data_IF_803777802494
#
_entry.id   IF_803777802494
#
_cell.length_a   1.000
_cell.length_b   1.000
_cell.length_c   1.000
_cell.angle_alpha   90.00
_cell.angle_beta   90.00
_cell.angle_gamma   90.00
#
_symmetry.space_group_name_H-M   'P 1'
#
loop_
_entity.id
_entity.type
_entity.pdbx_description
1 polymer ?
#
# COMPACT_ATOMS: atom_id res chain seq x y z
N UNK A 1 7.73 19.15 21.09
CA UNK A 1 6.64 18.23 21.15
C UNK A 1 5.93 18.31 19.70
N UNK A 2 5.63 20.32 19.50
CA UNK A 2 4.95 20.77 18.44
C UNK A 2 5.47 20.46 17.42
N UNK A 3 6.36 20.02 16.52
CA UNK A 3 7.00 19.83 15.37
C UNK A 3 6.82 17.94 14.94
N UNK A 4 6.09 17.14 16.06
CA UNK A 4 6.23 16.01 15.58
C UNK A 4 4.61 16.06 15.54
N UNK A 5 3.63 16.96 15.59
CA UNK A 5 2.12 16.82 15.05
C UNK A 5 1.94 17.48 13.68
N UNK A 6 2.72 17.79 13.14
CA UNK A 6 2.99 18.27 11.57
C UNK A 6 3.48 17.04 10.62
N UNK A 7 4.15 15.99 11.22
CA UNK A 7 4.16 15.06 10.24
C UNK A 7 3.20 14.08 9.69
N UNK A 8 3.32 13.06 8.70
CA UNK A 8 2.66 12.65 7.94
C UNK A 8 2.94 10.90 8.72
N UNK A 9 3.85 10.77 9.79
CA UNK A 9 4.28 9.62 10.22
C UNK A 9 3.17 8.99 11.33
N UNK A 10 2.67 7.82 10.61
CA UNK A 10 1.62 7.02 11.29
C UNK A 10 0.01 6.94 10.70
N UNK A 11 0.18 8.04 9.75
CA UNK A 11 -0.98 8.76 9.67
C UNK A 11 -1.79 8.23 8.01
N UNK A 12 -1.37 7.26 7.56
CA UNK A 12 -1.51 6.79 6.24
C UNK A 12 -2.94 8.03 5.28
N UNK A 13 -4.02 7.59 6.00
CA UNK A 13 -5.48 8.23 5.44
C UNK A 13 -4.96 9.88 5.57
N UNK A 14 -4.48 10.39 6.24
CA UNK A 14 -4.58 11.77 6.07
C UNK A 14 -3.55 12.27 5.15
N UNK A 15 -2.39 11.55 4.77
CA UNK A 15 -1.66 11.24 3.51
C UNK A 15 -2.26 11.24 2.04
N UNK A 16 -3.01 10.60 2.35
CA UNK A 16 -3.74 9.82 1.30
C UNK A 16 -4.94 11.27 0.64
N UNK A 17 -5.29 12.09 1.61
CA UNK A 17 -6.13 13.32 1.31
C UNK A 17 -5.35 14.31 0.61
N UNK A 18 -3.86 14.28 0.86
CA UNK A 18 -3.48 15.22 1.00
C UNK A 18 -2.44 15.31 -0.51
N UNK A 19 -3.23 14.00 -1.39
CA UNK A 19 -2.09 13.54 -2.69
C UNK A 19 -3.46 13.57 -3.75
N UNK A 20 -4.71 13.16 -3.74
CA UNK A 20 -5.60 12.86 -4.54
C UNK A 20 -6.49 13.93 -4.87
N UNK A 21 -7.28 13.91 -5.45
CA UNK A 21 -8.45 14.86 -5.98
C UNK A 21 -9.67 14.92 -5.25
N UNK A 22 -9.76 15.77 -4.51
CA UNK A 22 -11.07 16.37 -3.36
C UNK A 22 -12.28 15.26 -3.68
N UNK A 23 -11.92 14.52 -2.52
CA UNK A 23 -13.41 13.76 -2.42
C UNK A 23 -13.48 12.88 -3.11
N UNK A 24 -12.39 12.17 -3.65
CA UNK A 24 -12.51 11.69 -4.65
C UNK A 24 -12.18 9.78 -4.08
N UNK A 25 -11.18 9.52 -2.79
CA UNK A 25 -11.27 8.08 -2.30
C UNK A 25 -12.45 7.67 -2.17
N UNK A 26 -12.39 6.49 -2.58
CA UNK A 26 -13.61 5.17 -1.91
C UNK A 26 -12.72 3.94 -1.61
N UNK A 27 -12.45 3.99 -0.09
CA UNK A 27 -12.27 3.26 0.74
C UNK A 27 -12.59 2.07 1.08
N UNK A 28 -11.59 1.03 0.47
CA UNK A 28 -12.22 -0.52 0.73
C UNK A 28 -13.04 -1.07 -0.64
N UNK A 29 -13.01 0.07 -1.44
CA UNK A 29 -13.62 -0.44 -3.20
C UNK A 29 -12.60 0.01 -4.40
N UNK A 30 -12.51 -1.56 -5.06
CA UNK A 30 -11.45 -1.49 -6.57
C UNK A 30 -12.12 -1.88 -7.46
N UNK A 31 -12.72 -0.77 -8.33
CA UNK A 31 -13.64 -1.38 -9.45
C UNK A 31 -14.74 -2.36 -9.13
N UNK A 32 -15.92 -1.75 -8.26
CA UNK A 32 -16.76 -2.76 -7.72
C UNK A 32 -16.69 -3.98 -6.87
N UNK A 33 -15.78 -4.28 -6.58
CA UNK A 33 -15.12 -4.93 -5.74
C UNK A 33 -14.57 -4.47 -4.48
N UNK A 34 -15.79 -4.88 -3.26
CA UNK A 34 -15.48 -4.07 -2.15
C UNK A 34 -14.61 -4.85 -0.85
N UNK A 35 -13.95 -4.83 -0.12
CA UNK A 35 -13.21 -5.42 1.12
C UNK A 35 -13.67 -5.09 2.25
N UNK A 36 -13.67 -6.07 3.35
CA UNK A 36 -13.82 -6.13 4.33
C UNK A 36 -13.44 -5.19 5.15
N UNK A 37 -13.94 -3.93 5.95
CA UNK A 37 -12.97 -2.74 6.39
C UNK A 37 -12.23 -3.59 7.65
N UNK A 38 -12.85 -4.97 8.73
CA UNK A 38 -11.95 -5.18 9.58
C UNK A 38 -11.21 -6.42 9.09
N UNK A 39 -11.14 -6.69 7.93
CA UNK A 39 -9.86 -7.65 7.73
C UNK A 39 -8.71 -6.81 6.96
N UNK A 40 -7.40 -6.98 7.72
CA UNK A 40 -6.25 -6.21 7.97
C UNK A 40 -6.44 -4.76 7.71
N UNK A 41 -6.87 -4.01 8.81
CA UNK A 41 -7.43 -2.44 8.99
C UNK A 41 -6.21 -1.73 9.16
N UNK A 42 -4.93 -2.38 9.27
CA UNK A 42 -3.51 -1.98 9.15
C UNK A 42 -3.11 -1.46 7.80
N UNK A 43 -3.88 -1.92 6.68
CA UNK A 43 -3.80 -1.68 5.39
C UNK A 43 -5.09 -0.89 4.62
N UNK A 44 -4.61 0.61 4.35
CA UNK A 44 -5.74 1.08 3.84
C UNK A 44 -5.47 1.08 1.97
N UNK A 45 -6.89 0.40 1.31
CA UNK A 45 -6.97 0.05 0.45
C UNK A 45 -7.77 1.04 -0.47
N UNK A 46 -8.14 1.23 -1.63
CA UNK A 46 -8.79 1.71 -2.38
C UNK A 46 -9.01 2.22 -3.82
N UNK A 47 -9.77 3.14 -4.37
CA UNK A 47 -9.70 3.72 -5.96
C UNK A 47 -9.29 5.09 -5.89
N UNK A 48 -8.76 5.94 -5.77
CA UNK A 48 -9.18 7.14 -6.00
C UNK A 48 -8.70 7.94 -7.86
N UNK A 49 -8.93 9.47 -8.16
CA UNK A 49 -8.63 10.00 -8.73
C UNK A 49 -7.36 11.23 -8.60
N UNK A 50 -5.92 11.04 -9.18
CA UNK A 50 -5.08 11.57 -9.24
C UNK A 50 -4.81 12.29 -10.47
N UNK A 51 -5.06 13.62 -10.41
CA UNK A 51 -5.40 14.52 -11.57
C UNK A 51 -6.42 14.46 -12.41
N UNK A 52 -7.30 13.87 -11.86
CA UNK A 52 -8.63 13.22 -13.02
C UNK A 52 -8.55 11.47 -13.32
N UNK A 53 -7.01 11.62 -13.42
CA UNK A 53 -7.06 9.87 -13.60
C UNK A 53 -6.93 8.98 -12.74
N UNK A 54 -8.02 7.11 -12.41
CA UNK A 54 -8.20 6.35 -11.89
C UNK A 54 -6.92 6.04 -10.69
N UNK A 55 -6.91 5.59 -10.15
CA UNK A 55 -5.67 5.19 -9.36
C UNK A 55 -5.76 4.39 -8.09
N UNK A 56 -5.14 3.80 -8.46
CA UNK A 56 -5.11 2.65 -7.04
C UNK A 56 -4.26 3.11 -5.92
N UNK A 57 -4.67 3.25 -4.73
CA UNK A 57 -4.20 3.72 -3.27
C UNK A 57 -3.94 2.23 -2.49
N UNK A 58 -2.39 2.27 -1.87
CA UNK A 58 -2.61 1.50 -0.67
C UNK A 58 -1.52 1.95 -0.08
N UNK A 59 -2.38 1.69 1.17
CA UNK A 59 -1.30 2.95 2.53
C UNK A 59 -0.76 1.76 3.96
N UNK A 60 -0.03 2.28 4.73
CA UNK A 60 -0.29 1.54 5.92
C UNK A 60 -0.95 2.43 6.70
N UNK A 61 -1.26 2.49 7.96
CA UNK A 61 -2.41 3.13 8.79
C UNK A 61 -1.85 2.79 9.78
N UNK A 62 -0.78 3.24 10.90
CA UNK A 62 -0.70 3.00 12.33
C UNK A 62 -1.40 3.41 13.39
N UNK A 63 -2.01 4.17 12.79
CA UNK A 63 -3.69 4.21 14.12
C UNK A 63 -4.16 3.46 14.10
N UNK A 64 -4.12 2.22 13.10
CA UNK A 64 -5.25 1.54 12.80
C UNK A 64 -4.71 0.07 14.06
N UNK A 65 -5.51 -0.81 14.69
CA UNK A 65 -5.08 -1.88 15.32
C UNK A 65 -5.86 -3.22 14.93
N UNK A 66 -5.53 -4.46 14.93
CA UNK A 66 -5.69 -5.71 14.49
C UNK A 66 -6.67 -6.48 16.10
N UNK A 67 -7.51 -6.63 16.28
CA UNK A 67 -7.87 -7.46 17.14
C UNK A 67 -7.86 -8.78 17.49
N UNK A 68 -7.40 -9.60 16.01
CA UNK A 68 -7.49 -10.74 15.63
C UNK A 68 -5.88 -10.70 15.84
N UNK A 69 -4.87 -10.06 15.47
CA UNK A 69 -3.83 -10.04 15.62
C UNK A 69 -2.78 -8.95 16.33
N UNK A 70 -2.88 -9.16 17.12
CA UNK A 70 -2.25 -7.66 18.35
C UNK A 70 -1.28 -7.12 18.51
N UNK A 71 -0.42 -7.88 17.61
CA UNK A 71 0.93 -7.85 16.84
C UNK A 71 1.30 -6.65 16.01
N UNK A 72 0.07 -6.78 15.22
CA UNK A 72 -0.53 -5.64 14.29
C UNK A 72 -0.83 -4.21 15.05
N UNK A 73 -0.17 -3.72 15.13
CA UNK A 73 -0.23 -1.98 15.39
C UNK A 73 1.51 -1.05 15.19
N UNK A 74 0.81 0.13 15.14
CA UNK A 74 1.83 1.20 14.78
C UNK A 74 2.46 0.82 12.94
N UNK A 75 1.56 0.38 12.33
CA UNK A 75 2.28 0.40 10.98
C UNK A 75 2.49 -1.22 10.79
N UNK A 76 2.72 -2.12 11.44
CA UNK A 76 3.36 -3.44 10.79
C UNK A 76 2.20 -4.12 10.27
N UNK A 77 2.97 -4.83 9.22
CA UNK A 77 2.02 -5.46 8.12
C UNK A 77 2.31 -6.99 8.63
N UNK A 78 0.72 -7.39 8.96
CA UNK A 78 -0.04 -8.62 9.55
C UNK A 78 -0.14 -9.72 8.11
N UNK A 79 -0.32 -10.88 8.52
CA UNK A 79 -1.12 -11.82 7.85
C UNK A 79 -2.09 -11.11 7.10
N UNK A 80 -2.99 -10.09 7.38
CA UNK A 80 -4.73 -10.24 6.45
C UNK A 80 -3.74 -8.54 6.11
N UNK A 81 -3.41 -8.31 6.20
CA UNK A 81 -2.72 -6.37 5.61
C UNK A 81 -2.00 -7.28 4.23
N UNK A 82 -1.15 -8.04 5.02
CA UNK A 82 -0.26 -8.43 3.12
C UNK A 82 -1.32 -9.15 2.38
N UNK A 83 -2.10 -9.74 2.25
CA UNK A 83 -3.51 -10.74 1.87
C UNK A 83 -4.24 -9.25 1.43
N UNK A 84 -4.67 -8.79 1.58
CA UNK A 84 -5.78 -7.09 1.62
C UNK A 84 -4.76 -6.73 0.54
N UNK A 85 -3.64 -6.14 0.85
CA UNK A 85 -3.16 -5.42 -0.38
C UNK A 85 -2.38 -6.25 -1.68
N UNK A 86 -2.31 -7.36 -1.40
CA UNK A 86 -2.45 -8.40 -2.81
C UNK A 86 -3.42 -8.56 -3.18
N UNK A 87 -4.44 -8.94 -2.93
CA UNK A 87 -5.59 -8.65 -3.33
C UNK A 87 -6.07 -7.07 -4.54
N UNK A 88 -5.28 -6.08 -3.52
CA UNK A 88 -5.89 -4.49 -4.01
C UNK A 88 -5.16 -4.97 -5.04
N UNK A 89 -3.86 -5.43 -5.33
CA UNK A 89 -3.17 -5.01 -6.78
C UNK A 89 -3.76 -6.09 -7.73
N UNK A 90 -4.03 -7.18 -7.54
CA UNK A 90 -4.83 -8.14 -8.15
C UNK A 90 -5.99 -7.32 -8.97
N UNK A 91 -6.93 -6.92 -8.08
CA UNK A 91 -8.24 -6.40 -8.70
C UNK A 91 -8.07 -5.10 -9.40
N UNK A 92 -6.69 -4.25 -9.44
CA UNK A 92 -6.56 -3.41 -10.12
C UNK A 92 -5.91 -4.17 -11.45
N UNK A 93 -5.24 -5.06 -11.51
CA UNK A 93 -4.70 -6.11 -12.57
C UNK A 93 -5.94 -6.34 -13.44
N UNK A 94 -7.21 -7.00 -13.28
CA UNK A 94 -8.01 -7.51 -13.50
C UNK A 94 -9.02 -6.57 -13.97
N UNK A 95 -9.16 -4.94 -13.43
CA UNK A 95 -9.86 -4.12 -13.88
C UNK A 95 -9.28 -3.76 -15.19
N UNK A 96 -8.38 -3.67 -15.22
CA UNK A 96 -7.57 -3.13 -16.24
C UNK A 96 -6.60 -3.74 -17.44
N UNK A 97 -7.24 -5.24 -17.12
CA UNK A 97 -6.85 -6.35 -18.00
C UNK A 97 -6.51 -6.25 -19.68
N UNK A 98 -8.05 -5.54 -20.24
CA UNK A 98 -8.35 -5.14 -21.19
C UNK A 98 -7.75 -3.50 -22.42
N UNK A 99 -7.22 -3.00 -21.10
CA UNK A 99 -6.67 -1.67 -21.09
C UNK A 99 -5.09 -1.80 -21.68
N UNK A 100 -5.22 -0.36 -22.90
CA UNK A 100 -3.48 -1.02 -23.72
C UNK A 100 -2.67 0.16 -22.57
N UNK A 101 -1.83 -0.11 -22.33
CA UNK A 101 -0.37 0.46 -21.67
C UNK A 101 -0.90 1.75 -21.05
N UNK A 102 -0.75 2.62 -22.09
CA UNK A 102 -0.78 3.98 -21.41
C UNK A 102 -1.95 4.60 -20.57
N UNK A 103 -3.21 3.37 -20.76
CA UNK A 103 -4.45 3.79 -20.14
C UNK A 103 -4.31 3.15 -18.43
N UNK A 104 -3.98 1.87 -18.54
CA UNK A 104 -3.52 1.19 -17.04
C UNK A 104 -3.42 2.12 -15.86
N UNK A 105 -4.12 1.59 -15.25
CA UNK A 105 -3.76 2.89 -13.82
C UNK A 105 -2.82 2.43 -12.69
N UNK A 106 -2.44 3.61 -12.08
CA UNK A 106 -1.52 3.85 -11.16
C UNK A 106 -1.69 3.19 -10.46
N UNK A 107 -0.75 2.41 -9.58
CA UNK A 107 -1.07 1.73 -7.93
C UNK A 107 0.31 2.76 -7.22
N UNK A 108 -0.51 3.62 -6.08
CA UNK A 108 0.61 4.35 -5.26
C UNK A 108 0.25 3.67 -3.98
N UNK A 109 1.83 3.56 -3.43
CA UNK A 109 1.80 2.95 -2.05
C UNK A 109 2.40 4.04 -1.16
N UNK A 110 1.82 4.19 -0.37
CA UNK A 110 2.09 5.07 0.70
C UNK A 110 2.78 4.55 1.89
N UNK A 111 4.09 4.78 2.03
CA UNK A 111 4.41 3.17 3.30
C UNK A 111 5.10 4.42 4.49
N UNK A 112 4.85 3.48 5.33
CA UNK A 112 4.91 3.83 6.82
C UNK A 112 4.96 2.65 7.94
N UNK A 113 5.55 1.63 7.59
CA UNK A 113 6.16 0.27 8.39
C UNK A 113 6.91 0.21 9.22
N UNK A 114 7.35 -0.41 10.16
CA UNK A 114 8.38 -1.38 10.81
C UNK A 114 8.63 -1.75 10.18
N UNK A 115 8.05 -2.81 9.93
CA UNK A 115 7.92 -4.15 9.10
C UNK A 115 6.82 -5.39 9.03
N UNK A 116 7.14 -6.43 8.66
CA UNK A 116 6.37 -7.62 9.10
C UNK A 116 6.40 -7.91 10.81
N UNK A 117 4.83 -8.07 10.88
CA UNK A 117 4.40 -8.66 12.24
C UNK A 117 5.30 -9.86 12.70
N UNK A 118 5.62 -9.88 13.90
CA UNK A 118 7.24 -10.75 14.45
C UNK A 118 6.43 -11.39 15.20
N UNK A 119 5.12 -12.03 14.89
CA UNK A 119 4.31 -13.03 16.27
C UNK A 119 4.66 -14.93 15.49
N UNK A 120 4.77 -15.77 16.96
CA UNK A 120 4.93 -16.93 16.51
C UNK A 120 4.06 -17.89 15.53
N UNK A 121 2.65 -17.11 15.88
CA UNK A 121 1.65 -17.45 15.32
C UNK A 121 1.17 -16.70 13.74
N UNK A 122 1.50 -15.57 13.61
CA UNK A 122 1.61 -15.16 12.28
C UNK A 122 2.78 -15.83 11.38
N UNK A 123 4.08 -16.51 11.99
CA UNK A 123 4.59 -17.56 11.16
C UNK A 123 3.85 -18.73 10.83
N UNK A 124 3.27 -19.42 11.87
CA UNK A 124 2.82 -20.03 11.60
C UNK A 124 1.45 -20.68 10.80
N UNK A 125 1.12 -18.92 10.77
CA UNK A 125 -0.09 -18.68 9.54
C UNK A 125 0.41 -18.73 8.13
N UNK A 126 2.19 -18.62 7.93
CA UNK A 126 2.20 -18.38 7.11
C UNK A 126 2.17 -16.77 6.48
N UNK A 127 2.72 -15.41 7.52
CA UNK A 127 3.49 -14.16 6.91
C UNK A 127 4.36 -14.19 6.26
N UNK A 128 5.49 -14.99 5.87
CA UNK A 128 6.18 -15.27 4.73
C UNK A 128 4.90 -15.28 3.31
N UNK A 129 4.50 -15.57 3.26
CA UNK A 129 3.33 -16.35 2.33
C UNK A 129 2.73 -14.90 2.06
N UNK A 130 1.74 -14.48 2.85
CA UNK A 130 1.23 -12.87 2.43
C UNK A 130 2.19 -12.13 1.95
N UNK A 131 3.61 -11.75 3.03
CA UNK A 131 3.88 -10.59 2.25
C UNK A 131 4.70 -10.82 0.81
N UNK A 132 5.27 -11.89 0.66
CA UNK A 132 6.05 -12.81 -0.58
C UNK A 132 4.70 -12.69 -1.57
N UNK A 133 3.26 -12.80 -1.19
CA UNK A 133 2.05 -12.86 -2.14
C UNK A 133 1.95 -11.06 -2.85
N UNK A 134 1.57 -10.58 -1.56
CA UNK A 134 2.20 -8.94 -2.20
C UNK A 134 3.22 -8.16 -2.89
N UNK A 135 4.33 -8.60 -2.48
CA UNK A 135 5.84 -8.67 -3.58
C UNK A 135 5.48 -8.98 -4.73
N UNK A 136 4.74 -10.43 -5.60
CA UNK A 136 4.71 -11.12 -6.65
C UNK A 136 3.80 -10.19 -7.39
N UNK A 137 2.92 -9.75 -5.95
CA UNK A 137 1.42 -9.26 -6.89
C UNK A 137 2.16 -7.54 -7.61
N UNK A 138 2.51 -7.32 -6.70
CA UNK A 138 3.30 -5.91 -7.11
C UNK A 138 4.47 -6.29 -8.25
N UNK A 139 4.76 -7.05 -8.66
CA UNK A 139 6.31 -7.62 -9.73
C UNK A 139 4.84 -7.73 -11.04
N UNK A 140 4.09 -8.58 -10.87
CA UNK A 140 2.97 -9.15 -11.87
C UNK A 140 2.07 -7.50 -12.49
N UNK A 141 1.88 -7.26 -11.71
CA UNK A 141 1.41 -6.02 -12.17
C UNK A 141 2.27 -4.79 -12.60
N UNK A 142 3.45 -4.69 -12.72
CA UNK A 142 4.33 -4.31 -13.32
C UNK A 142 4.95 -4.62 -15.03
N UNK A 143 4.77 -6.55 -14.38
CA UNK A 143 5.11 -6.56 -15.68
C UNK A 143 3.50 -6.34 -16.63
N UNK A 144 2.89 -6.60 -16.39
CA UNK A 144 1.36 -5.52 -16.91
C UNK A 144 1.22 -4.38 -17.24
N UNK A 145 2.72 -4.01 -17.15
CA UNK A 145 2.22 -2.32 -17.53
C UNK A 145 1.62 -0.91 -16.66
N UNK A 146 1.81 -1.62 -15.33
CA UNK A 146 0.62 -0.94 -14.59
C UNK A 146 1.86 0.41 -13.76
N UNK A 147 1.80 1.79 -13.74
CA UNK A 147 2.96 2.54 -13.44
C UNK A 147 2.61 2.11 -11.80
N UNK A 148 3.86 2.04 -11.06
CA UNK A 148 3.68 2.25 -9.99
C UNK A 148 5.12 3.01 -8.65
N UNK A 149 3.90 4.20 -7.88
CA UNK A 149 4.62 4.45 -7.44
C UNK A 149 5.07 4.98 -5.79
N UNK A 150 5.97 4.51 -4.91
CA UNK A 150 6.23 4.22 -3.65
C UNK A 150 6.56 5.72 -2.99
N UNK A 151 5.31 6.25 -2.50
CA UNK A 151 5.78 7.45 -1.18
C UNK A 151 6.32 6.91 0.21
N UNK A 152 7.32 7.24 0.52
CA UNK A 152 7.66 7.00 2.21
C UNK A 152 7.34 7.93 2.86
N UNK A 153 6.14 7.78 3.98
CA UNK A 153 6.26 9.07 4.73
C UNK A 153 6.63 8.84 6.12
N UNK A 154 7.11 7.60 6.72
CA UNK A 154 7.26 7.24 7.57
C UNK A 154 8.62 6.52 7.47
N UNK A 155 8.35 5.44 7.94
CA UNK A 155 9.29 3.87 8.17
C UNK A 155 8.97 3.22 6.73
N UNK A 156 10.05 2.89 6.64
CA UNK A 156 9.85 1.71 5.56
C UNK A 156 11.50 0.32 5.57
N UNK A 157 10.41 -0.53 6.14
CA UNK A 157 11.74 -1.51 6.84
C UNK A 157 11.11 -2.95 6.75
N UNK A 158 12.06 -3.91 6.11
CA UNK A 158 11.90 -5.27 5.31
C UNK A 158 11.33 -5.26 3.87
N UNK A 159 9.77 -6.01 4.39
CA UNK A 159 8.97 -6.30 2.84
C UNK A 159 8.85 -4.59 2.31
N UNK A 160 8.47 -3.92 2.34
CA UNK A 160 8.75 -2.31 2.57
C UNK A 160 9.76 -1.67 1.28
N UNK A 161 11.14 -2.44 2.33
CA UNK A 161 12.20 -1.85 1.43
C UNK A 161 12.38 -2.30 0.17
N UNK A 162 11.75 -4.10 0.31
CA UNK A 162 11.76 -4.59 -0.99
C UNK A 162 10.39 -4.27 -2.03
N UNK A 163 9.53 -3.73 -1.83
CA UNK A 163 8.57 -3.49 -2.99
C UNK A 163 8.91 -2.01 -3.23
N UNK A 164 10.54 -1.33 -2.62
CA UNK A 164 11.13 -0.27 -3.30
C UNK A 164 11.79 -0.54 -4.13
N UNK A 165 12.69 -1.88 -4.06
CA UNK A 165 13.75 -1.82 -4.87
C UNK A 165 13.00 -2.78 -6.26
N UNK A 166 12.02 -3.33 -6.11
CA UNK A 166 11.46 -3.50 -6.89
C UNK A 166 11.38 -2.80 -8.26
N UNK A 167 10.40 -1.18 -7.33
CA UNK A 167 10.09 -0.25 -8.50
C UNK A 167 10.62 0.32 -8.58
N UNK A 168 12.36 0.53 -8.25
CA UNK A 168 13.76 0.82 -8.72
C UNK A 168 14.52 0.56 -9.83
N UNK A 169 14.41 -1.06 -10.03
CA UNK A 169 15.23 -1.63 -10.70
C UNK A 169 15.25 -2.00 -12.00
N UNK A 170 14.00 -1.50 -12.50
CA UNK A 170 13.32 -2.25 -14.05
C UNK A 170 12.90 -1.22 -14.83
N UNK A 171 12.76 -0.42 -14.53
CA UNK A 171 12.20 0.80 -15.78
C UNK A 171 12.77 2.44 -15.10
N UNK A 172 13.55 3.08 -16.62
CA UNK A 172 14.37 4.52 -16.45
C UNK A 172 12.83 5.07 -16.45
N UNK A 173 11.64 4.93 -16.07
CA UNK A 173 10.75 5.92 -16.06
C UNK A 173 10.00 5.41 -14.75
N UNK A 174 10.57 5.18 -13.51
CA UNK A 174 9.63 5.20 -12.09
C UNK A 174 10.54 6.02 -11.48
N UNK A 175 9.91 7.34 -10.95
CA UNK A 175 9.73 7.89 -10.14
C UNK A 175 9.78 7.78 -8.88
N UNK A 176 10.60 7.73 -8.06
CA UNK A 176 10.63 7.00 -6.80
C UNK A 176 10.37 8.85 -5.79
N UNK A 177 9.69 8.99 -5.48
CA UNK A 177 9.43 10.65 -4.68
C UNK A 177 9.53 9.92 -2.86
N UNK A 178 11.02 10.01 -2.35
CA UNK A 178 11.06 9.66 -1.01
C UNK A 178 10.88 11.23 -0.56
N UNK A 179 9.87 11.27 0.47
CA UNK A 179 9.56 12.78 1.32
C UNK A 179 10.09 12.33 2.48
N UNK A 180 11.42 12.40 2.64
CA UNK A 180 12.36 12.42 4.06
C UNK A 180 11.05 13.50 4.82
N UNK A 181 10.40 13.51 5.40
CA UNK A 181 9.61 14.56 6.42
C UNK A 181 11.39 14.52 7.69
N UNK A 182 11.47 15.60 7.76
CA UNK A 182 13.23 15.90 8.54
C UNK A 182 12.62 15.27 9.56
N UNK A 183 14.41 14.71 10.46
CA UNK A 183 14.45 14.10 11.48
C UNK A 183 14.61 15.77 12.89
#
# INVERSE_FOLDING_TARGET
MEELDNTMIGRGRDAIDMIIDKDSFQENIIDGYSFDPDYGPGSVVGTAKLNGKPTTIIANDAMAFNDRFPVVFGGVIGLEEGYKMATAVYRTMEADKDKPLPEKRAIVLIVDTPGNGPGKMEEIAGMNKSTGGYQLALAEARKAGHPIVAMVIGRAISGAFLCQLLVKQVLPKTLMVAIMVGL
#
